data_IF_550109483594
#
_entry.id   IF_550109483594
#
_cell.length_a   1.000
_cell.length_b   1.000
_cell.length_c   1.000
_cell.angle_alpha   90.00
_cell.angle_beta   90.00
_cell.angle_gamma   90.00
#
_symmetry.space_group_name_H-M   'P 1'
#
loop_
_entity.id
_entity.type
_entity.pdbx_description
1 polymer ?
#
# COMPACT_ATOMS: atom_id res chain seq x y z
N UNK A 1 -8.99 -4.91 -36.36
CA UNK A 1 -8.18 -6.17 -35.16
C UNK A 1 -8.35 -5.27 -34.00
N UNK A 2 -9.34 -5.56 -32.83
CA UNK A 2 -9.18 -4.52 -31.88
C UNK A 2 -8.41 -5.04 -30.89
N UNK A 3 -8.12 -4.00 -30.34
CA UNK A 3 -6.62 -3.81 -29.18
C UNK A 3 -6.95 -4.75 -28.49
N UNK A 4 -6.15 -5.64 -27.46
CA UNK A 4 -6.22 -6.63 -26.24
C UNK A 4 -5.71 -5.36 -26.05
N UNK A 5 -6.99 -4.95 -24.30
CA UNK A 5 -6.06 -4.63 -23.47
C UNK A 5 -5.46 -5.72 -22.25
N UNK A 6 -4.84 -6.17 -22.48
CA UNK A 6 -4.14 -7.41 -21.22
C UNK A 6 -4.34 -7.02 -19.79
N UNK A 7 -5.19 -6.99 -19.66
CA UNK A 7 -5.26 -8.28 -18.58
C UNK A 7 -4.07 -8.62 -17.70
N UNK A 8 -3.07 -7.98 -16.83
CA UNK A 8 -2.19 -8.24 -15.94
C UNK A 8 -2.33 -7.89 -15.04
N UNK A 9 -2.85 -9.06 -14.26
CA UNK A 9 -2.74 -9.07 -12.45
C UNK A 9 -1.65 -8.55 -12.25
N UNK A 10 -1.74 -7.26 -11.11
CA UNK A 10 -0.48 -7.54 -10.24
C UNK A 10 -0.07 -8.25 -9.41
N UNK A 11 1.34 -8.21 -9.34
CA UNK A 11 2.04 -9.74 -8.50
C UNK A 11 1.60 -9.31 -7.11
N UNK A 12 1.76 -10.17 -6.59
CA UNK A 12 1.52 -10.18 -5.05
C UNK A 12 2.35 -9.51 -4.38
N UNK A 13 3.84 -9.05 -4.63
CA UNK A 13 4.46 -7.91 -4.49
C UNK A 13 4.36 -6.66 -4.62
N UNK A 14 3.67 -6.58 -5.24
CA UNK A 14 3.00 -5.38 -6.06
C UNK A 14 1.76 -4.88 -5.47
N UNK A 15 0.98 -5.79 -4.95
CA UNK A 15 -0.42 -5.91 -4.18
C UNK A 15 0.33 -5.46 -2.33
N UNK A 16 1.52 -5.64 -2.12
CA UNK A 16 1.98 -5.65 -0.68
C UNK A 16 2.37 -4.52 -0.63
N UNK A 17 3.55 -3.54 -1.74
CA UNK A 17 3.79 -2.34 -1.85
C UNK A 17 2.70 -1.39 -1.78
N UNK A 18 1.49 -1.76 -2.29
CA UNK A 18 0.17 -0.64 -3.06
C UNK A 18 0.07 -0.79 -1.39
N UNK A 19 -0.11 -2.21 -0.60
CA UNK A 19 -0.87 -1.94 0.64
C UNK A 19 -0.09 -1.02 1.63
N UNK A 20 1.13 -1.10 1.72
CA UNK A 20 2.56 -0.36 2.71
C UNK A 20 2.55 0.83 2.27
N UNK A 21 2.48 1.29 0.88
CA UNK A 21 2.50 2.91 -0.02
C UNK A 21 1.05 3.49 0.72
N UNK A 22 0.46 2.94 0.78
CA UNK A 22 -1.57 3.50 0.56
C UNK A 22 -1.70 4.14 -0.69
N UNK A 23 -0.96 3.85 -1.81
CA UNK A 23 -1.98 4.99 -2.75
C UNK A 23 -1.28 3.88 -4.29
N UNK A 24 -2.03 3.09 -5.15
CA UNK A 24 -2.32 2.34 -6.45
C UNK A 24 -2.03 3.00 -7.71
N UNK A 25 -1.30 2.81 -7.82
CA UNK A 25 -0.73 4.05 -9.15
C UNK A 25 -2.10 3.62 -10.10
N UNK A 26 -2.47 4.64 -11.53
CA UNK A 26 -3.65 4.89 -12.18
C UNK A 26 -3.75 3.26 -12.60
N UNK A 27 -3.00 2.64 -12.96
CA UNK A 27 -3.39 1.32 -14.41
C UNK A 27 -4.10 0.07 -12.89
N UNK A 28 -3.63 0.23 -11.38
CA UNK A 28 -3.41 -0.70 -10.93
C UNK A 28 -5.04 -0.50 -10.09
N UNK A 29 -4.97 0.69 -9.96
CA UNK A 29 -6.39 1.65 -9.20
C UNK A 29 -7.57 1.06 -9.88
N UNK A 30 -7.53 1.44 -11.55
CA UNK A 30 -8.52 1.01 -12.02
C UNK A 30 -8.94 -0.86 -12.38
N UNK A 31 -7.93 -1.37 -11.95
CA UNK A 31 -7.77 -3.05 -12.45
C UNK A 31 -8.53 -3.21 -10.93
N UNK A 32 -7.95 -2.77 -9.49
CA UNK A 32 -8.86 -3.03 -8.83
C UNK A 32 -10.20 -2.98 -8.40
N UNK A 33 -10.57 -1.96 -8.96
CA UNK A 33 -12.56 -1.46 -9.13
C UNK A 33 -12.84 -2.73 -10.00
N UNK A 34 -12.29 -3.42 -10.64
CA UNK A 34 -13.07 -4.32 -11.32
C UNK A 34 -12.67 -5.99 -10.73
N UNK A 35 -11.45 -6.15 -10.35
CA UNK A 35 -10.93 -7.57 -10.10
C UNK A 35 -10.81 -8.15 -8.70
N UNK A 36 -11.91 -8.33 -8.83
CA UNK A 36 -12.18 -9.04 -6.68
C UNK A 36 -11.06 -9.95 -6.45
N UNK A 37 -10.33 -10.58 -7.07
CA UNK A 37 -9.18 -11.91 -6.45
C UNK A 37 -8.06 -10.71 -6.04
N UNK A 38 -7.72 -9.53 -6.96
CA UNK A 38 -6.77 -8.75 -6.56
C UNK A 38 -6.98 -7.76 -5.22
N UNK A 39 -8.46 -7.19 -5.36
CA UNK A 39 -8.88 -6.70 -3.76
C UNK A 39 -8.61 -7.75 -2.86
N UNK A 40 -9.09 -9.18 -2.64
CA UNK A 40 -9.20 -9.54 -1.57
C UNK A 40 -8.10 -9.97 -0.80
N UNK A 41 -6.82 -10.27 -2.33
CA UNK A 41 -5.57 -9.99 -2.09
C UNK A 41 -4.90 -8.97 -1.04
N UNK A 42 -5.20 -7.51 -1.31
CA UNK A 42 -4.85 -6.33 -1.63
C UNK A 42 -5.31 -6.47 0.06
N UNK A 43 -7.34 -6.52 0.53
CA UNK A 43 -7.28 -6.73 1.79
C UNK A 43 -6.20 -7.59 2.80
N UNK A 44 -6.08 -8.70 2.49
CA UNK A 44 -5.42 -9.80 3.04
C UNK A 44 -4.15 -8.53 3.69
N UNK A 45 -3.49 -8.12 2.75
CA UNK A 45 -2.37 -7.92 3.30
C UNK A 45 -2.78 -6.23 4.50
N UNK A 46 -3.62 -5.43 3.97
CA UNK A 46 -4.63 -4.70 4.93
C UNK A 46 -4.31 -5.00 6.10
N UNK A 47 -5.20 -6.16 6.65
CA UNK A 47 -5.05 -6.83 7.56
C UNK A 47 -3.92 -7.00 8.52
N UNK A 48 -3.17 -7.49 7.64
CA UNK A 48 -1.69 -8.18 8.22
C UNK A 48 -0.89 -7.20 8.73
N UNK A 49 -0.89 -5.78 8.01
CA UNK A 49 -0.82 -4.26 8.41
C UNK A 49 -1.46 -3.73 9.43
N UNK A 50 -2.80 -3.63 9.49
CA UNK A 50 -3.53 -3.58 10.90
C UNK A 50 -2.56 -4.23 12.24
N UNK A 51 -3.27 -4.95 12.01
CA UNK A 51 -2.56 -6.15 13.09
C UNK A 51 -1.36 -5.54 13.29
N UNK A 52 -0.09 -5.51 12.62
CA UNK A 52 1.47 -5.26 13.05
C UNK A 52 1.11 -3.52 13.77
N UNK A 53 0.42 -2.88 13.03
CA UNK A 53 0.97 -1.62 13.60
C UNK A 53 -0.31 -1.54 15.19
N UNK A 54 -1.25 -2.38 15.27
CA UNK A 54 -1.84 -2.14 15.88
C UNK A 54 -0.85 -2.61 17.74
N UNK A 55 0.19 -3.80 17.03
CA UNK A 55 0.93 -4.71 17.90
C UNK A 55 1.86 -3.66 18.96
N UNK A 56 2.22 -2.61 18.27
CA UNK A 56 3.30 -1.60 18.64
C UNK A 56 2.28 -1.21 19.67
N UNK A 57 2.29 -1.45 21.12
CA UNK A 57 1.37 -0.83 22.20
C UNK A 57 2.37 0.16 22.59
N UNK A 58 3.73 0.17 22.38
CA UNK A 58 5.07 1.56 23.04
C UNK A 58 5.19 1.64 21.71
N UNK A 59 4.93 3.10 21.18
CA UNK A 59 5.39 4.14 20.37
C UNK A 59 6.95 4.70 20.86
N UNK A 60 7.94 3.91 20.02
CA UNK A 60 9.41 4.51 20.01
C UNK A 60 9.25 6.51 20.08
N UNK A 61 9.69 6.89 21.08
CA UNK A 61 10.24 8.22 20.98
C UNK A 61 11.24 8.37 20.18
N UNK A 62 10.69 9.18 18.58
CA UNK A 62 12.04 9.52 18.11
C UNK A 62 12.91 10.43 18.71
N UNK A 63 14.33 10.77 18.52
CA UNK A 63 15.17 11.69 18.96
C UNK A 63 14.75 12.96 18.64
N UNK A 64 15.15 13.94 19.33
CA UNK A 64 14.45 15.37 19.08
C UNK A 64 14.98 16.35 17.74
N UNK A 65 15.84 16.02 17.61
CA UNK A 65 16.80 16.65 16.15
C UNK A 65 15.87 16.36 14.80
N UNK A 66 15.16 14.81 15.07
CA UNK A 66 14.32 14.52 14.00
C UNK A 66 12.89 15.35 13.91
N UNK A 67 12.44 16.08 14.82
CA UNK A 67 11.40 17.11 14.83
C UNK A 67 12.25 18.44 13.63
N UNK A 68 13.00 19.02 14.45
CA UNK A 68 13.84 20.04 13.84
C UNK A 68 14.38 19.69 12.29
N UNK A 69 15.13 18.69 12.23
CA UNK A 69 14.59 18.43 10.54
C UNK A 69 13.45 18.31 9.59
N UNK A 70 12.69 17.62 9.88
CA UNK A 70 11.14 17.72 9.57
C UNK A 70 11.26 19.16 9.26
N UNK A 71 11.25 20.14 10.31
CA UNK A 71 10.48 21.65 10.48
C UNK A 71 11.17 22.31 9.27
N UNK A 72 12.93 21.84 8.73
CA UNK A 72 13.90 22.70 8.10
C UNK A 72 13.41 22.42 6.63
N UNK A 73 12.34 20.88 6.11
CA UNK A 73 12.05 20.34 5.26
C UNK A 73 10.30 21.12 4.48
N UNK A 74 9.57 21.45 5.33
CA UNK A 74 8.47 22.54 5.03
C UNK A 74 8.83 23.17 4.58
#
# INVERSE_FOLDING_TARGET
MPAASQTRHPSPGDLALIAVDGDAPPPAEEHLRVCAPCRTMLDSFLRVLEAGRAGTADPVRPPDDVWDTIRDQL
#
